data_IF_018818986686
#
_entry.id   IF_018818986686
#
_cell.length_a   1.000
_cell.length_b   1.000
_cell.length_c   1.000
_cell.angle_alpha   90.00
_cell.angle_beta   90.00
_cell.angle_gamma   90.00
#
_symmetry.space_group_name_H-M   'P 1'
#
loop_
_entity.id
_entity.type
_entity.pdbx_description
1 polymer ?
#
# COMPACT_ATOMS: atom_id res chain seq x y z
N UNK A 1 35.77 -15.23 -25.50
CA UNK A 1 33.97 -15.18 -24.63
C UNK A 1 34.63 -14.88 -23.38
N UNK A 2 34.64 -13.88 -22.91
CA UNK A 2 35.08 -13.07 -21.58
C UNK A 2 34.38 -13.30 -20.54
N UNK A 3 35.49 -14.17 -19.93
CA UNK A 3 35.45 -15.03 -18.93
C UNK A 3 34.82 -14.09 -17.33
N UNK A 4 34.94 -12.35 -17.11
CA UNK A 4 34.59 -11.60 -16.79
C UNK A 4 33.00 -11.16 -16.66
N UNK A 5 32.83 -10.73 -17.77
CA UNK A 5 31.25 -10.52 -17.95
C UNK A 5 30.46 -11.82 -17.81
N UNK A 6 30.87 -13.16 -17.54
CA UNK A 6 30.21 -14.32 -17.24
C UNK A 6 29.94 -14.30 -15.69
N UNK A 7 31.34 -13.98 -14.88
CA UNK A 7 31.40 -13.75 -13.28
C UNK A 7 30.05 -12.80 -12.98
N UNK A 8 30.23 -11.57 -13.40
CA UNK A 8 29.66 -10.89 -13.27
C UNK A 8 27.93 -10.68 -13.35
N UNK A 9 27.35 -11.51 -14.38
CA UNK A 9 26.04 -11.35 -14.84
C UNK A 9 25.71 -13.25 -13.59
N UNK A 10 26.71 -13.83 -13.14
CA UNK A 10 26.70 -14.88 -11.93
C UNK A 10 26.17 -14.29 -10.71
N UNK A 11 26.96 -13.12 -10.37
CA UNK A 11 26.96 -12.00 -9.32
C UNK A 11 26.00 -11.29 -8.64
N UNK A 12 25.23 -10.88 -10.12
CA UNK A 12 24.12 -10.59 -10.12
C UNK A 12 23.03 -11.14 -9.75
N UNK A 13 22.96 -12.19 -10.58
CA UNK A 13 22.33 -13.50 -10.18
C UNK A 13 22.21 -14.05 -8.95
N UNK A 14 23.24 -14.22 -7.97
CA UNK A 14 23.40 -14.23 -6.77
C UNK A 14 22.52 -13.36 -5.86
N UNK A 15 22.74 -12.21 -6.02
CA UNK A 15 22.69 -11.13 -5.39
C UNK A 15 20.97 -11.13 -5.20
N UNK A 16 20.41 -11.16 -6.60
CA UNK A 16 19.15 -11.46 -7.26
C UNK A 16 18.27 -12.18 -6.07
N UNK A 17 18.94 -13.86 -6.33
CA UNK A 17 18.69 -14.80 -5.67
C UNK A 17 18.58 -14.55 -3.86
N UNK A 18 19.45 -13.92 -3.50
CA UNK A 18 19.71 -13.63 -2.07
C UNK A 18 18.76 -12.84 -1.78
N UNK A 19 18.22 -11.66 -2.21
CA UNK A 19 17.25 -10.14 -2.24
C UNK A 19 15.92 -11.22 -2.28
N UNK A 20 15.76 -12.04 -3.04
CA UNK A 20 14.51 -12.41 -3.06
C UNK A 20 14.04 -13.77 -1.60
N UNK A 21 15.27 -14.42 -1.34
CA UNK A 21 14.98 -15.45 -0.21
C UNK A 21 15.25 -14.40 1.20
N UNK A 22 15.58 -13.61 0.87
CA UNK A 22 15.49 -12.54 2.56
C UNK A 22 13.92 -12.20 2.70
N UNK A 23 13.45 -12.57 4.37
CA UNK A 23 12.23 -12.14 4.67
C UNK A 23 12.32 -10.70 4.59
N UNK A 24 11.10 -10.36 3.68
CA UNK A 24 10.62 -9.08 4.06
C UNK A 24 9.72 -8.55 4.89
N UNK A 25 9.47 -7.33 5.14
CA UNK A 25 8.57 -6.37 5.77
C UNK A 25 8.12 -5.22 4.63
N UNK A 26 6.71 -5.10 3.98
CA UNK A 26 6.48 -4.12 3.58
C UNK A 26 5.41 -3.63 4.34
N UNK A 27 5.73 -2.20 4.30
CA UNK A 27 5.08 -1.42 5.47
C UNK A 27 4.43 -0.17 4.19
N UNK A 28 4.45 0.04 3.10
CA UNK A 28 4.26 0.83 2.28
C UNK A 28 3.87 0.29 0.95
N UNK A 29 2.76 -0.40 0.90
CA UNK A 29 2.35 -1.07 -0.67
C UNK A 29 0.77 -0.51 -0.69
N UNK A 30 0.69 0.75 -1.72
CA UNK A 30 -0.64 0.72 -2.56
C UNK A 30 -1.14 0.21 -2.80
N UNK A 31 -2.86 -0.87 -2.44
CA UNK A 31 -3.26 -1.36 -3.49
C UNK A 31 -3.13 -1.41 -5.36
N UNK A 32 -3.59 -0.28 -5.50
CA UNK A 32 -3.84 -0.01 -6.83
C UNK A 32 -2.59 0.60 -7.34
N UNK A 33 -1.78 0.88 -6.97
CA UNK A 33 -0.10 0.90 -7.33
C UNK A 33 0.26 -0.53 -7.41
N UNK A 34 -0.20 -1.47 -7.06
CA UNK A 34 1.04 -2.64 -6.82
C UNK A 34 0.20 -3.90 -7.97
N UNK A 35 -0.72 -3.43 -8.80
CA UNK A 35 -1.42 -4.51 -9.51
C UNK A 35 0.00 -4.37 -10.75
N UNK A 36 -0.44 -5.86 -11.54
CA UNK A 36 0.52 -6.74 -12.53
C UNK A 36 -0.10 -5.75 -14.02
N UNK A 37 1.30 -5.17 -14.84
CA UNK A 37 1.00 -4.41 -15.59
C UNK A 37 0.00 -4.97 -16.95
N UNK A 38 0.33 -7.05 -16.78
CA UNK A 38 -0.74 -7.96 -17.31
C UNK A 38 -2.38 -7.37 -17.06
N UNK A 39 -2.58 -7.29 -16.37
CA UNK A 39 -4.06 -6.99 -15.36
C UNK A 39 -4.30 -6.04 -15.69
N UNK A 40 -3.52 -4.39 -15.68
CA UNK A 40 -4.15 -3.20 -16.05
C UNK A 40 -4.40 -3.15 -17.39
N UNK A 41 -3.72 -3.80 -18.33
CA UNK A 41 -3.55 -4.22 -19.70
C UNK A 41 -4.74 -4.63 -20.23
N UNK A 42 -5.54 -6.10 -19.78
CA UNK A 42 -6.31 -6.71 -19.51
C UNK A 42 -7.88 -5.61 -19.37
N UNK A 43 -7.84 -5.23 -18.21
CA UNK A 43 -9.05 -4.40 -17.68
C UNK A 43 -8.74 -3.35 -18.38
N UNK A 44 -8.24 -2.68 -19.13
CA UNK A 44 -8.08 -1.65 -19.84
C UNK A 44 -8.50 -1.55 -21.48
N UNK A 45 -8.24 -2.96 -21.78
CA UNK A 45 -8.70 -3.50 -23.38
C UNK A 45 -10.31 -4.01 -23.17
N UNK A 46 -10.92 -4.19 -22.24
CA UNK A 46 -12.06 -4.44 -21.46
C UNK A 46 -12.74 -3.33 -21.37
N UNK A 47 -12.57 -2.08 -21.28
CA UNK A 47 -13.10 -0.80 -21.15
C UNK A 47 -12.49 -0.27 -22.40
N UNK A 48 -11.94 -0.68 -23.10
CA UNK A 48 -11.55 0.10 -24.72
C UNK A 48 -12.47 -0.46 -25.59
N UNK A 49 -12.72 -2.08 -25.76
CA UNK A 49 -13.83 -3.04 -26.26
C UNK A 49 -15.35 -2.47 -26.02
N UNK A 50 -15.91 -1.96 -25.00
CA UNK A 50 -16.78 -0.98 -24.30
C UNK A 50 -17.15 0.41 -25.03
N UNK A 51 -15.78 0.86 -25.41
CA UNK A 51 -15.51 2.14 -26.09
C UNK A 51 -15.84 3.12 -24.66
N UNK A 52 -15.53 2.95 -23.70
CA UNK A 52 -15.48 3.46 -22.50
C UNK A 52 -13.64 4.66 -22.22
N UNK A 53 -13.05 4.03 -23.23
CA UNK A 53 -11.66 4.29 -22.94
C UNK A 53 -11.03 4.31 -24.20
N UNK A 54 -10.27 5.38 -24.87
CA UNK A 54 -8.79 4.31 -26.18
C UNK A 54 -7.78 3.66 -25.19
N UNK A 55 -8.08 2.27 -25.82
CA UNK A 55 -7.01 1.95 -25.08
C UNK A 55 -5.70 1.74 -25.76
N UNK A 56 -5.08 2.29 -26.97
CA UNK A 56 -4.00 2.77 -27.33
C UNK A 56 -3.00 3.50 -26.16
N UNK A 57 -4.06 4.67 -26.37
CA UNK A 57 -3.93 6.03 -25.11
C UNK A 57 -3.28 5.55 -23.78
N UNK A 58 -4.07 4.85 -23.40
CA UNK A 58 -3.97 3.99 -22.08
C UNK A 58 -2.54 2.91 -21.83
N UNK A 59 -2.52 2.57 -22.92
CA UNK A 59 -1.37 1.42 -23.07
C UNK A 59 0.13 1.74 -22.48
N UNK A 60 0.33 3.41 -23.61
CA UNK A 60 1.52 3.51 -23.46
C UNK A 60 1.60 4.02 -22.05
N UNK A 61 0.74 4.79 -21.39
CA UNK A 61 0.31 5.59 -20.23
C UNK A 61 1.00 4.22 -19.15
N UNK A 62 0.45 3.14 -19.37
CA UNK A 62 0.70 2.33 -18.95
C UNK A 62 2.14 1.28 -18.41
N UNK A 63 3.03 1.48 -19.91
CA UNK A 63 4.12 0.85 -20.15
C UNK A 63 5.56 1.55 -20.17
N UNK A 64 4.63 2.84 -19.65
CA UNK A 64 6.27 4.17 -19.79
C UNK A 64 7.35 3.73 -18.76
N UNK A 65 8.38 3.99 -18.53
CA UNK A 65 8.78 3.51 -17.66
C UNK A 65 9.96 4.95 -16.84
N UNK A 66 10.07 5.34 -15.90
CA UNK A 66 10.39 6.25 -15.06
C UNK A 66 9.14 7.41 -15.29
N UNK A 67 8.77 7.21 -14.14
CA UNK A 67 7.63 8.55 -14.53
C UNK A 67 8.48 9.90 -12.97
N UNK A 68 7.97 10.91 -13.68
CA UNK A 68 7.77 12.44 -12.64
C UNK A 68 6.65 12.08 -11.12
N UNK A 69 6.62 12.71 -10.92
CA UNK A 69 5.45 12.39 -9.55
C UNK A 69 3.99 13.08 -10.02
N UNK A 70 3.97 14.18 -10.65
CA UNK A 70 2.91 14.46 -11.77
C UNK A 70 2.20 13.41 -12.51
N UNK A 71 3.31 12.78 -12.97
CA UNK A 71 2.62 11.82 -13.88
C UNK A 71 2.20 10.46 -13.43
N UNK A 72 2.97 10.00 -12.18
CA UNK A 72 2.54 8.89 -11.43
C UNK A 72 1.13 9.42 -10.41
N UNK A 73 0.90 10.42 -10.25
CA UNK A 73 -0.56 10.97 -9.96
C UNK A 73 -1.48 10.62 -11.00
N UNK A 74 -1.60 11.32 -12.18
CA UNK A 74 -2.02 11.05 -12.98
C UNK A 74 -2.68 9.50 -13.36
N UNK A 75 -1.29 8.50 -13.36
CA UNK A 75 -1.54 7.13 -13.58
C UNK A 75 -2.36 6.52 -12.53
N UNK A 76 -2.21 6.72 -11.43
CA UNK A 76 -3.32 6.85 -10.65
C UNK A 76 -4.76 7.02 -10.73
N UNK A 77 -5.13 8.24 -11.03
CA UNK A 77 -6.73 8.34 -11.43
C UNK A 77 -7.31 7.81 -13.09
N UNK A 78 -6.31 6.83 -13.37
CA UNK A 78 -6.19 5.95 -14.65
C UNK A 78 -6.55 4.42 -13.85
N UNK A 79 -5.93 4.26 -12.71
CA UNK A 79 -6.33 2.77 -11.70
C UNK A 79 -7.17 2.89 -11.11
N UNK A 80 -7.38 3.94 -10.60
CA UNK A 80 -9.23 3.88 -10.34
C UNK A 80 -10.45 3.72 -11.11
N UNK A 81 -10.07 4.38 -12.25
CA UNK A 81 -11.02 3.98 -13.62
C UNK A 81 -11.16 2.63 -14.06
N UNK A 82 -10.11 2.00 -14.03
CA UNK A 82 -9.92 0.45 -14.62
C UNK A 82 -10.35 -0.68 -13.62
N UNK A 83 -10.05 -0.05 -12.22
CA UNK A 83 -10.22 -0.97 -11.08
C UNK A 83 -11.29 -0.75 -10.06
N UNK A 84 -12.44 0.15 -10.12
CA UNK A 84 -13.41 0.56 -8.94
C UNK A 84 -14.55 -0.21 -9.16
N UNK A 85 -14.22 -1.64 -9.16
CA UNK A 85 -15.89 -2.77 -8.99
C UNK A 85 -15.53 -3.61 -8.08
N UNK A 86 -16.33 -4.24 -7.72
CA UNK A 86 -16.41 -5.22 -6.73
C UNK A 86 -15.13 -6.41 -6.98
N UNK A 87 -15.66 -6.73 -8.20
CA UNK A 87 -14.72 -8.28 -8.97
C UNK A 87 -13.49 -7.98 -9.34
N UNK A 88 -12.98 -6.67 -9.29
CA UNK A 88 -11.79 -5.87 -9.86
C UNK A 88 -10.86 -6.00 -8.62
N UNK A 89 -11.75 -5.09 -7.90
CA UNK A 89 -10.77 -5.32 -6.31
C UNK A 89 -10.58 -6.51 -5.77
N UNK A 90 -11.16 -7.43 -5.92
CA UNK A 90 -10.90 -8.28 -5.25
C UNK A 90 -9.77 -9.39 -5.40
N UNK A 91 -10.10 -9.39 -7.39
CA UNK A 91 -8.92 -9.54 -8.24
C UNK A 91 -7.57 -8.86 -8.01
N UNK A 92 -7.38 -8.01 -7.93
CA UNK A 92 -6.19 -7.20 -8.05
C UNK A 92 -5.89 -7.48 -5.95
N UNK A 93 -6.50 -7.48 -5.38
CA UNK A 93 -6.25 -7.48 -3.86
C UNK A 93 -5.52 -9.07 -3.53
N UNK A 94 -6.15 -10.22 -4.24
CA UNK A 94 -5.64 -11.50 -4.25
C UNK A 94 -3.98 -11.36 -5.11
N UNK A 95 -4.13 -10.68 -6.25
CA UNK A 95 -2.75 -10.76 -6.89
C UNK A 95 -1.52 -10.47 -6.44
N UNK A 96 -1.83 -8.65 -5.93
CA UNK A 96 -0.69 -8.37 -4.65
C UNK A 96 -0.06 -9.35 -4.00
N UNK A 97 -1.34 -9.82 -2.88
CA UNK A 97 -0.33 -10.53 -1.50
C UNK A 97 0.27 -12.23 -2.84
N UNK A 98 -0.29 -12.40 -3.39
CA UNK A 98 0.33 -13.55 -4.18
C UNK A 98 2.29 -12.95 -4.66
N UNK A 99 2.01 -11.74 -5.38
CA UNK A 99 3.11 -11.20 -5.39
C UNK A 99 3.95 -10.85 -4.48
N UNK A 100 4.04 -10.13 -3.87
CA UNK A 100 4.61 -10.04 -2.43
C UNK A 100 5.00 -11.34 -1.40
N UNK A 101 4.05 -12.37 -1.45
CA UNK A 101 4.73 -13.51 -1.08
C UNK A 101 5.55 -14.29 -1.98
N UNK A 102 5.53 -14.33 -3.09
CA UNK A 102 6.41 -14.99 -3.82
C UNK A 102 8.51 -14.03 -3.86
N UNK A 103 7.89 -12.86 -3.60
CA UNK A 103 9.33 -12.22 -3.17
C UNK A 103 9.24 -12.25 -1.82
N UNK A 104 8.93 -13.18 -0.86
CA UNK A 104 9.64 -13.59 0.37
C UNK A 104 8.94 -12.69 1.64
N UNK A 105 8.21 -11.75 0.80
CA UNK A 105 7.61 -10.80 2.14
C UNK A 105 6.47 -11.70 3.18
N UNK A 106 7.02 -11.36 4.43
CA UNK A 106 6.52 -12.29 5.50
C UNK A 106 5.85 -11.42 7.07
N UNK A 107 5.56 -10.22 6.08
CA UNK A 107 4.39 -8.96 6.70
C UNK A 107 4.22 -8.01 5.67
N UNK A 108 2.76 -7.98 5.71
CA UNK A 108 2.31 -6.91 4.59
C UNK A 108 1.19 -5.59 5.25
N UNK A 109 1.65 -4.67 5.25
CA UNK A 109 0.66 -3.92 5.34
C UNK A 109 0.10 -3.02 3.81
N UNK A 110 -0.68 -3.57 3.31
CA UNK A 110 -1.57 -3.51 2.55
C UNK A 110 -2.22 -1.82 2.81
N UNK A 111 -1.67 -0.66 1.96
CA UNK A 111 -3.33 0.33 2.19
C UNK A 111 -3.97 1.12 0.94
N UNK A 112 -4.97 1.26 1.01
CA UNK A 112 -6.18 1.38 0.06
C UNK A 112 -6.74 2.71 0.62
N UNK A 113 -7.39 3.35 -0.48
CA UNK A 113 -8.42 4.38 -0.73
C UNK A 113 -9.71 4.30 -0.84
N UNK A 114 -10.58 3.78 0.51
CA UNK A 114 -12.00 3.19 0.37
C UNK A 114 -12.77 4.09 -0.85
N UNK A 115 -13.45 3.39 -1.70
CA UNK A 115 -14.19 4.20 -3.05
C UNK A 115 -15.65 3.96 -3.16
N UNK A 116 -16.47 5.13 -3.49
CA UNK A 116 -17.71 5.35 -3.48
C UNK A 116 -17.83 5.02 -5.14
N UNK A 117 -18.55 3.73 -5.86
CA UNK A 117 -18.75 4.63 -7.26
C UNK A 117 -20.34 4.05 -7.48
N UNK A 118 -20.97 4.94 -7.23
CA UNK A 118 -22.34 4.88 -7.27
C UNK A 118 -22.82 4.44 -8.76
N UNK A 119 -22.47 4.15 -9.62
CA UNK A 119 -22.56 3.75 -10.76
C UNK A 119 -22.66 2.34 -11.08
N UNK A 120 -21.55 1.88 -10.00
CA UNK A 120 -21.62 0.14 -10.11
C UNK A 120 -21.79 -0.25 -8.45
N UNK A 121 -23.01 0.63 -7.88
CA UNK A 121 -23.35 0.47 -6.30
C UNK A 121 -22.46 0.10 -5.11
N UNK A 122 -21.32 1.16 -5.36
CA UNK A 122 -20.06 0.50 -4.47
C UNK A 122 -20.27 1.64 -3.82
N UNK A 123 -19.68 1.38 -1.99
CA UNK A 123 -19.58 2.40 -1.07
C UNK A 123 -18.30 2.12 -0.66
N UNK A 124 -17.71 2.63 0.24
CA UNK A 124 -16.33 2.61 0.73
C UNK A 124 -16.41 1.54 1.94
N UNK A 125 -17.23 0.94 2.19
CA UNK A 125 -17.76 -0.43 3.15
C UNK A 125 -17.72 -1.53 1.92
N UNK A 126 -18.60 -1.76 1.00
CA UNK A 126 -18.47 -2.86 -0.22
C UNK A 126 -17.14 -2.68 -0.64
N UNK A 127 -16.08 -1.75 -0.62
CA UNK A 127 -14.99 -1.38 -1.35
C UNK A 127 -14.27 -2.66 -0.26
N UNK A 128 -14.37 -2.10 0.78
CA UNK A 128 -13.38 -2.92 1.44
C UNK A 128 -13.46 -4.15 1.77
N UNK A 129 -14.79 -4.56 1.50
CA UNK A 129 -15.57 -6.33 1.83
C UNK A 129 -14.74 -6.50 0.67
N UNK A 130 -14.66 -6.10 -0.15
CA UNK A 130 -14.01 -7.00 -1.73
C UNK A 130 -12.44 -7.08 -1.80
N UNK A 131 -12.09 -6.31 -0.82
CA UNK A 131 -10.43 -6.42 -0.68
C UNK A 131 -10.36 -7.68 0.28
N UNK A 132 -11.33 -6.92 1.19
CA UNK A 132 -10.79 -8.72 1.86
C UNK A 132 -10.74 -10.01 2.00
N UNK A 133 -12.45 -10.18 1.23
CA UNK A 133 -12.66 -11.24 0.16
C UNK A 133 -11.18 -11.46 -1.08
N UNK A 134 -10.90 -10.52 -1.19
CA UNK A 134 -9.70 -11.17 -2.23
C UNK A 134 -8.46 -11.66 -1.49
N UNK A 135 -8.39 -10.76 -0.12
CA UNK A 135 -7.23 -11.85 0.45
C UNK A 135 -7.74 -12.71 1.13
N UNK A 136 -8.82 -13.00 1.83
CA UNK A 136 -9.25 -14.67 1.67
C UNK A 136 -9.47 -15.55 0.81
N UNK A 137 -9.24 -15.00 -0.91
CA UNK A 137 -9.80 -15.65 -1.71
C UNK A 137 -8.18 -16.11 -2.16
N UNK A 138 -7.20 -15.99 -1.75
CA UNK A 138 -5.54 -16.08 -1.95
C UNK A 138 -5.37 -17.73 -1.08
N UNK A 139 -4.81 -18.65 -2.46
CA UNK A 139 -4.57 -19.95 -2.33
C UNK A 139 -3.55 -20.77 -1.91
N UNK A 140 -2.31 -19.54 -2.73
CA UNK A 140 -0.77 -20.02 -3.30
C UNK A 140 -0.28 -20.25 -2.35
N UNK A 141 -0.39 -19.28 -0.55
CA UNK A 141 0.08 -19.31 0.27
C UNK A 141 -0.55 -19.26 1.42
N UNK A 142 -0.09 -19.53 3.14
CA UNK A 142 -1.48 -19.04 4.13
C UNK A 142 -1.29 -17.92 4.49
N UNK A 143 -2.29 -17.10 3.72
CA UNK A 143 -2.67 -15.86 4.63
C UNK A 143 -3.35 -15.25 5.84
N UNK A 144 -2.72 -14.87 6.80
CA UNK A 144 -2.84 -14.47 8.17
C UNK A 144 -3.35 -13.07 8.42
N UNK A 145 -4.67 -12.80 8.14
CA UNK A 145 -5.46 -11.69 8.12
C UNK A 145 -5.61 -11.29 9.47
N UNK A 146 -6.05 -11.87 10.11
CA UNK A 146 -6.13 -11.74 11.89
C UNK A 146 -6.37 -12.90 12.55
N UNK A 147 -5.75 -12.65 13.52
CA UNK A 147 -5.44 -13.94 14.90
C UNK A 147 -6.84 -14.00 15.62
N UNK A 148 -7.48 -14.06 15.59
CA UNK A 148 -8.98 -14.58 17.05
C UNK A 148 -8.31 -14.90 17.93
N UNK A 149 -7.17 -15.91 17.95
CA UNK A 149 -6.52 -16.53 18.77
C UNK A 149 -5.57 -15.67 19.82
N UNK A 150 -4.40 -15.11 19.03
CA UNK A 150 -3.55 -14.09 19.67
C UNK A 150 -4.05 -13.25 20.68
N UNK A 151 -4.98 -12.82 21.05
CA UNK A 151 -5.70 -11.98 22.17
C UNK A 151 -5.29 -12.60 23.44
N UNK A 152 -5.03 -14.02 23.41
CA UNK A 152 -4.59 -14.68 24.40
C UNK A 152 -3.37 -15.27 24.76
N UNK A 153 -2.29 -14.78 24.33
CA UNK A 153 -0.93 -15.28 24.36
C UNK A 153 -0.37 -14.39 23.90
N UNK A 154 0.63 -14.06 24.76
CA UNK A 154 1.83 -13.03 24.41
C UNK A 154 2.99 -13.64 23.44
N UNK A 155 2.88 -14.53 22.74
CA UNK A 155 3.53 -15.55 21.15
C UNK A 155 3.89 -14.50 20.64
N UNK A 156 5.36 -14.46 20.68
CA UNK A 156 6.48 -14.08 20.13
C UNK A 156 5.88 -14.55 18.66
N UNK A 157 5.59 -13.32 17.67
CA UNK A 157 5.71 -13.43 16.32
C UNK A 157 7.24 -14.13 15.50
N UNK A 158 7.38 -15.75 15.76
CA UNK A 158 8.25 -16.24 15.22
C UNK A 158 8.29 -16.53 14.03
N UNK A 159 9.12 -15.62 12.96
CA UNK A 159 9.19 -16.15 11.53
C UNK A 159 10.58 -16.86 11.07
N UNK A 160 10.77 -17.98 11.77
CA UNK A 160 11.97 -18.82 11.61
C UNK A 160 12.00 -19.13 9.84
N UNK A 161 12.97 -18.31 8.69
CA UNK A 161 12.90 -19.06 7.79
C UNK A 161 13.19 -20.39 7.76
N UNK A 162 12.39 -21.09 6.85
CA UNK A 162 11.99 -22.38 6.66
C UNK A 162 12.93 -22.91 5.70
N UNK A 163 14.46 -23.37 6.25
CA UNK A 163 15.06 -24.26 5.43
C UNK A 163 15.10 -25.32 6.40
N UNK A 164 14.33 -26.20 6.70
CA UNK A 164 14.60 -27.76 7.15
C UNK A 164 14.23 -28.56 5.88
N UNK A 165 15.31 -29.33 5.97
CA UNK A 165 15.17 -30.39 5.24
C UNK A 165 14.08 -31.94 5.74
N UNK A 166 12.78 -31.84 5.69
CA UNK A 166 12.26 -32.79 5.78
C UNK A 166 11.25 -32.56 4.58
N UNK A 167 10.21 -33.44 4.27
CA UNK A 167 9.52 -33.69 3.17
C UNK A 167 8.25 -33.28 3.07
N UNK A 168 7.71 -32.22 4.22
CA UNK A 168 6.35 -31.44 4.20
C UNK A 168 6.83 -30.40 3.72
N UNK A 169 6.48 -30.15 2.14
CA UNK A 169 6.04 -28.45 1.97
C UNK A 169 5.24 -27.52 2.51
N UNK A 170 5.51 -27.16 3.51
CA UNK A 170 4.67 -26.15 4.38
C UNK A 170 4.75 -24.99 3.39
N UNK A 171 3.17 -24.66 2.77
CA UNK A 171 3.13 -23.64 1.96
C UNK A 171 3.62 -22.06 2.96
N UNK A 172 4.20 -21.35 2.14
CA UNK A 172 4.73 -20.09 2.54
C UNK A 172 3.51 -19.33 3.58
N UNK A 173 3.86 -18.34 4.54
CA UNK A 173 2.89 -17.76 5.25
C UNK A 173 3.12 -16.25 4.81
N UNK A 174 2.34 -15.58 4.88
CA UNK A 174 2.20 -14.06 5.16
C UNK A 174 1.15 -12.99 6.22
N UNK A 175 1.85 -12.75 6.63
CA UNK A 175 0.32 -11.60 7.73
C UNK A 175 0.50 -10.89 6.83
N UNK A 176 -0.87 -10.36 6.82
CA UNK A 176 -1.27 -8.95 5.86
C UNK A 176 -2.17 -7.96 6.66
N UNK A 177 -2.13 -7.00 6.69
CA UNK A 177 -3.07 -6.55 7.71
C UNK A 177 -2.85 -4.85 6.25
N UNK A 178 -4.58 -4.13 7.17
CA UNK A 178 -4.93 -3.27 6.13
C UNK A 178 -4.56 -1.39 6.78
N UNK A 179 -4.56 -1.14 5.78
CA UNK A 179 -4.87 0.71 6.61
C UNK A 179 -5.49 1.26 5.41
N UNK A 180 -6.71 2.17 5.74
CA UNK A 180 -7.16 2.93 4.72
C UNK A 180 -6.84 3.94 4.48
N UNK A 181 -6.33 4.45 3.79
CA UNK A 181 -5.87 5.72 2.90
C UNK A 181 -6.82 6.70 2.74
N UNK A 182 -7.02 7.84 3.95
CA UNK A 182 -7.56 9.65 3.40
C UNK A 182 -6.72 9.93 1.96
N UNK A 183 -7.56 10.41 0.73
CA UNK A 183 -7.01 11.23 0.06
C UNK A 183 -7.28 12.25 0.41
N UNK A 184 -6.21 13.30 0.14
CA UNK A 184 -6.06 14.67 -0.16
C UNK A 184 -7.22 15.63 -1.00
N UNK A 185 -7.90 14.76 -1.54
CA UNK A 185 -9.05 15.24 -2.44
C UNK A 185 -10.72 15.41 -1.76
N UNK A 186 -10.12 14.46 -0.35
CA UNK A 186 -11.46 14.26 0.22
C UNK A 186 -11.65 15.32 1.47
N UNK A 187 -13.18 15.30 1.65
CA UNK A 187 -13.62 16.42 2.25
C UNK A 187 -13.07 15.97 4.17
N UNK A 188 -13.51 17.02 4.94
CA UNK A 188 -13.51 16.30 6.54
C UNK A 188 -14.67 15.94 6.73
N UNK A 189 -15.37 15.85 6.40
CA UNK A 189 -16.69 14.54 6.39
C UNK A 189 -16.68 12.90 5.74
N UNK A 190 -16.09 13.37 4.80
CA UNK A 190 -15.59 12.01 4.43
C UNK A 190 -14.24 11.12 4.66
N UNK A 191 -13.19 12.03 5.38
CA UNK A 191 -11.73 11.20 5.81
C UNK A 191 -12.90 10.96 7.34
N UNK A 192 -13.57 11.51 8.34
CA UNK A 192 -14.04 10.87 9.07
C UNK A 192 -14.75 9.58 9.25
N UNK A 193 -15.60 9.71 7.63
CA UNK A 193 -16.25 8.34 7.38
C UNK A 193 -15.24 7.07 7.26
N UNK A 194 -14.44 7.31 6.47
CA UNK A 194 -12.86 6.77 6.32
C UNK A 194 -12.55 6.14 7.83
N UNK A 195 -12.16 6.93 8.71
CA UNK A 195 -11.52 6.77 9.83
C UNK A 195 -13.25 5.57 11.03
N UNK A 196 -14.11 6.08 10.95
CA UNK A 196 -15.14 5.43 11.50
C UNK A 196 -14.98 3.76 11.07
N UNK A 197 -15.10 3.69 9.25
CA UNK A 197 -14.63 2.26 8.85
C UNK A 197 -13.57 1.89 8.90
N UNK A 198 -12.74 2.53 9.83
CA UNK A 198 -11.80 1.92 10.05
C UNK A 198 -11.78 1.16 11.33
N UNK A 199 -12.31 2.03 12.27
CA UNK A 199 -12.65 1.59 13.33
C UNK A 199 -13.63 -0.02 13.42
N UNK A 200 -14.45 0.16 12.74
CA UNK A 200 -15.32 -1.35 12.35
C UNK A 200 -15.24 -2.28 11.84
N UNK A 201 -14.23 -2.07 11.32
CA UNK A 201 -13.35 -3.00 10.66
C UNK A 201 -11.95 -3.32 11.28
N UNK A 202 -11.74 -3.02 12.49
CA UNK A 202 -10.60 -3.83 13.33
C UNK A 202 -10.24 -4.99 13.39
N UNK A 203 -11.47 -5.93 13.68
CA UNK A 203 -11.30 -7.28 13.57
C UNK A 203 -11.43 -8.18 12.41
N UNK A 204 -11.61 -7.17 11.33
CA UNK A 204 -10.92 -7.90 9.79
C UNK A 204 -9.91 -7.99 9.49
N UNK A 205 -8.63 -7.51 10.20
CA UNK A 205 -7.40 -7.20 10.28
C UNK A 205 -6.38 -5.56 9.51
N UNK A 206 -8.07 -4.72 9.48
CA UNK A 206 -7.89 -3.34 9.41
C UNK A 206 -6.73 -2.46 10.93
N UNK A 207 -5.43 -2.07 11.00
CA UNK A 207 -4.77 -1.56 12.04
C UNK A 207 -4.48 -0.09 12.13
N UNK A 208 -4.96 0.78 10.75
CA UNK A 208 -4.56 2.04 10.84
C UNK A 208 -4.76 2.91 9.87
N UNK A 209 -4.75 4.10 10.14
CA UNK A 209 -5.23 5.41 8.60
C UNK A 209 -3.42 6.11 7.95
N UNK A 210 -3.92 6.07 7.02
CA UNK A 210 -2.85 6.63 6.08
C UNK A 210 -3.27 7.86 5.45
N UNK A 211 -2.47 8.86 5.26
CA UNK A 211 -2.81 10.50 4.61
C UNK A 211 -2.57 10.38 3.24
N UNK A 212 -2.78 10.35 2.57
CA UNK A 212 -1.56 10.36 0.86
C UNK A 212 -2.81 10.84 -0.19
N UNK A 213 -2.45 10.74 -1.15
CA UNK A 213 -2.29 11.42 -2.44
C UNK A 213 -2.23 12.20 -3.14
N UNK A 214 -2.49 13.25 -3.74
CA UNK A 214 -1.25 14.60 -4.32
C UNK A 214 -0.86 15.22 -3.48
N UNK A 215 0.17 15.73 -2.71
CA UNK A 215 1.06 16.56 -1.83
C UNK A 215 0.04 17.63 -1.98
N UNK A 216 0.19 18.17 -3.31
CA UNK A 216 -0.45 19.67 -3.84
C UNK A 216 -1.37 20.49 -3.58
N UNK A 217 -2.21 18.94 -3.35
CA UNK A 217 -3.62 19.40 -3.12
C UNK A 217 -4.04 19.08 -1.87
N UNK A 218 -5.16 19.86 -1.22
CA UNK A 218 -5.98 20.33 0.32
C UNK A 218 -4.83 20.74 0.92
N UNK A 219 -5.57 20.79 2.23
CA UNK A 219 -5.04 21.63 3.46
C UNK A 219 -4.85 20.85 4.65
N UNK A 220 -4.10 20.85 5.22
CA UNK A 220 -3.55 19.96 6.66
C UNK A 220 -5.04 20.24 8.04
N UNK A 221 -5.53 21.25 7.95
CA UNK A 221 -6.21 21.80 8.77
C UNK A 221 -7.60 20.68 8.09
N UNK A 222 -7.80 19.86 6.92
CA UNK A 222 -8.89 19.98 6.39
C UNK A 222 -9.10 18.15 6.75
N UNK A 223 -8.01 17.32 6.95
CA UNK A 223 -7.45 15.97 7.77
C UNK A 223 -7.20 15.57 9.02
N UNK A 224 -6.83 17.33 9.73
CA UNK A 224 -6.53 17.32 10.90
C UNK A 224 -7.30 16.49 11.91
N UNK A 225 -9.20 16.73 11.80
CA UNK A 225 -9.95 16.52 13.09
C UNK A 225 -10.26 15.10 12.70
N UNK A 226 -9.91 14.49 11.66
CA UNK A 226 -10.35 12.76 11.46
C UNK A 226 -8.87 12.35 11.89
N UNK A 227 -7.81 12.68 11.92
CA UNK A 227 -6.30 12.16 12.83
C UNK A 227 -6.53 12.32 13.56
N UNK A 228 -7.13 13.34 14.23
CA UNK A 228 -6.89 13.59 15.75
C UNK A 228 -8.47 12.58 16.80
N UNK A 229 -9.54 12.23 15.95
CA UNK A 229 -10.53 11.30 15.83
C UNK A 229 -9.38 10.18 16.12
N UNK A 230 -9.22 9.87 14.86
CA UNK A 230 -8.83 8.15 14.91
C UNK A 230 -7.54 8.36 16.25
N UNK A 231 -6.91 9.31 16.50
CA UNK A 231 -5.69 9.17 17.61
C UNK A 231 -6.12 8.92 18.94
N UNK A 232 -7.80 9.48 19.27
CA UNK A 232 -8.71 9.57 20.56
C UNK A 232 -8.92 8.19 20.46
N UNK A 233 -9.24 7.96 19.08
CA UNK A 233 -9.59 5.87 19.12
C UNK A 233 -8.45 4.86 19.49
N UNK A 234 -7.21 5.42 19.60
CA UNK A 234 -6.23 4.82 19.48
C UNK A 234 -5.61 3.88 18.10
N UNK A 235 -6.06 4.39 17.50
CA UNK A 235 -6.00 4.11 15.91
C UNK A 235 -4.60 4.44 15.41
N UNK A 236 -3.47 3.48 14.68
CA UNK A 236 -2.39 4.30 14.37
C UNK A 236 -2.73 4.70 13.08
N UNK A 237 -1.70 5.85 13.03
CA UNK A 237 -1.52 6.63 12.10
C UNK A 237 -0.11 6.74 11.05
N UNK A 238 -0.37 6.63 9.96
CA UNK A 238 0.74 7.42 9.09
C UNK A 238 0.49 8.08 8.37
N UNK A 239 1.55 8.96 8.14
CA UNK A 239 1.41 10.65 7.14
C UNK A 239 2.13 9.89 5.91
N UNK A 240 1.64 10.82 4.81
CA UNK A 240 2.64 11.08 3.41
C UNK A 240 3.39 12.23 3.55
N UNK A 241 4.87 12.76 4.25
CA UNK A 241 5.00 13.87 4.58
C UNK A 241 6.20 14.28 3.64
N UNK A 242 6.43 15.93 3.06
CA UNK A 242 7.59 16.05 2.27
C UNK A 242 7.54 15.88 1.39
N UNK A 243 6.52 15.37 0.14
CA UNK A 243 7.27 14.79 -1.47
C UNK A 243 7.08 15.87 -2.06
N UNK A 244 6.56 17.41 -1.62
CA UNK A 244 6.91 18.24 -1.89
C UNK A 244 7.03 19.54 -0.98
N UNK A 245 7.85 20.44 -1.49
CA UNK A 245 8.39 21.47 -0.31
C UNK A 245 7.34 22.20 0.38
N UNK A 246 6.99 22.13 1.31
CA UNK A 246 5.74 22.63 2.39
C UNK A 246 6.31 22.71 3.66
N UNK A 247 6.62 23.83 4.27
CA UNK A 247 7.20 23.81 5.41
C UNK A 247 6.40 23.81 6.65
N UNK A 248 5.17 24.67 6.62
CA UNK A 248 4.09 25.11 7.53
C UNK A 248 3.49 23.80 7.40
N UNK A 249 3.46 22.87 6.22
CA UNK A 249 2.29 21.85 6.77
C UNK A 249 3.45 20.24 6.78
N UNK A 250 4.61 20.11 6.88
CA UNK A 250 5.54 19.28 6.96
C UNK A 250 5.82 20.06 8.64
N UNK A 251 5.94 21.08 9.53
CA UNK A 251 6.54 21.04 11.08
C UNK A 251 4.76 20.61 11.64
N UNK A 252 3.52 21.28 10.94
CA UNK A 252 2.35 20.39 11.42
C UNK A 252 2.04 19.03 11.65
N UNK A 253 2.62 18.46 10.59
CA UNK A 253 2.57 17.01 10.62
C UNK A 253 3.63 16.29 11.59
N UNK A 254 4.89 16.72 12.07
CA UNK A 254 5.73 16.56 12.96
C UNK A 254 4.98 16.76 14.35
N UNK A 255 4.83 17.64 14.49
CA UNK A 255 4.03 18.55 15.59
C UNK A 255 2.55 17.17 15.91
N UNK A 256 2.17 17.04 15.38
CA UNK A 256 1.19 16.11 15.44
C UNK A 256 1.24 14.54 15.93
N UNK A 257 3.02 14.12 15.63
CA UNK A 257 3.62 13.13 15.99
C UNK A 257 2.32 11.84 15.45
N UNK A 258 3.31 11.26 14.47
CA UNK A 258 2.32 10.05 13.67
C UNK A 258 2.94 9.24 14.03
N UNK A 259 2.54 7.91 13.91
CA UNK A 259 3.16 6.59 14.18
C UNK A 259 4.08 6.28 13.26
N UNK A 260 3.90 6.92 11.96
CA UNK A 260 5.35 7.11 10.91
C UNK A 260 5.07 7.62 10.07
N UNK A 261 6.00 8.26 9.20
CA UNK A 261 5.75 8.68 8.10
C UNK A 261 6.29 8.29 6.55
N UNK A 262 5.82 8.87 5.64
CA UNK A 262 6.31 7.95 4.29
C UNK A 262 7.24 9.26 3.81
N UNK A 263 7.75 8.67 2.57
CA UNK A 263 9.02 9.82 1.67
C UNK A 263 9.63 10.36 2.33
N UNK A 264 9.18 11.89 3.06
CA UNK A 264 10.27 12.75 3.77
C UNK A 264 11.29 13.42 2.79
N UNK A 265 11.31 13.59 1.87
CA UNK A 265 11.94 13.58 0.53
C UNK A 265 12.60 15.52 0.71
N UNK A 266 11.44 16.11 1.27
CA UNK A 266 11.89 18.06 1.27
C UNK A 266 11.97 17.98 2.70
N UNK A 267 12.51 17.36 3.47
CA UNK A 267 12.61 17.63 4.54
C UNK A 267 14.08 18.69 4.98
N UNK A 268 14.13 20.03 5.69
CA UNK A 268 15.33 20.72 5.74
C UNK A 268 16.36 20.25 7.53
N UNK A 269 17.18 20.81 7.52
CA UNK A 269 17.96 20.54 9.03
C UNK A 269 17.15 20.59 10.31
N UNK A 270 16.26 21.25 10.34
CA UNK A 270 15.48 21.71 11.35
C UNK A 270 14.62 20.66 11.62
N UNK A 271 13.74 20.49 10.62
CA UNK A 271 12.66 19.11 10.49
C UNK A 271 13.66 17.66 10.56
N UNK A 272 14.21 17.79 10.31
CA UNK A 272 15.13 16.25 10.20
C UNK A 272 15.93 16.12 12.20
N UNK A 273 16.07 17.56 12.72
CA UNK A 273 16.18 17.64 13.75
C UNK A 273 15.12 17.05 14.98
N UNK A 274 14.23 17.62 14.69
CA UNK A 274 12.38 17.40 15.31
C UNK A 274 12.37 15.86 15.02
N UNK A 275 12.29 15.19 13.47
CA UNK A 275 11.87 14.11 13.31
C UNK A 275 12.59 12.78 13.99
N UNK A 276 14.45 13.27 14.23
CA UNK A 276 15.09 12.56 15.01
C UNK A 276 14.94 12.39 16.63
N UNK A 277 14.34 13.75 17.30
CA UNK A 277 13.98 14.10 18.30
C UNK A 277 12.69 13.04 19.13
N UNK A 278 12.22 13.16 17.81
CA UNK A 278 10.25 12.25 17.81
C UNK A 278 11.07 10.91 17.56
N UNK A 279 11.86 10.37 17.32
CA UNK A 279 11.91 8.79 16.64
C UNK A 279 10.79 8.00 15.77
N UNK A 280 10.15 8.69 15.34
CA UNK A 280 9.43 8.30 14.32
C UNK A 280 9.88 7.43 12.99
N UNK A 281 9.56 6.31 13.32
CA UNK A 281 10.28 5.51 11.88
C UNK A 281 9.78 6.10 10.51
N UNK A 282 10.54 6.15 9.59
CA UNK A 282 10.22 6.79 8.16
C UNK A 282 10.11 5.21 7.05
N UNK A 283 8.91 5.37 6.57
CA UNK A 283 8.66 3.93 5.33
C UNK A 283 9.55 5.00 3.64
N UNK A 284 10.52 5.04 3.36
CA UNK A 284 11.62 5.10 2.26
C UNK A 284 10.56 4.30 1.09
N UNK A 285 10.92 5.43 0.13
CA UNK A 285 10.49 4.76 -1.43
C UNK A 285 11.37 5.36 -2.60
N UNK A 286 13.02 3.97 -2.25
CA UNK A 286 13.62 4.59 -3.60
C UNK A 286 13.62 4.40 -5.13
N UNK A 287 11.47 4.39 -5.55
CA UNK A 287 11.57 4.26 -7.03
C UNK A 287 9.55 4.28 -6.55
N UNK A 288 9.70 5.36 -7.75
CA UNK A 288 8.02 5.77 -7.89
C UNK A 288 7.79 4.75 -9.24
N UNK A 289 6.54 4.19 -8.70
CA UNK A 289 5.72 2.95 -10.12
C UNK A 289 5.54 4.15 -11.73
#
# INVERSE_FOLDING_TARGET
MDTDMERKVASEEEMREWCVALPKVELHAHLNGSVRNSTLLELAKQLGDKGVIVFEDVKDVIMKDGRSLPECLKLFDLFHILTTDHDTVTRIAKEVVEDFAAENVVYLEIRTTPKNNEAKGMTKRSYMNAVIEGLKAVDAVDVVLFDSKSRRTNDTLTCTPTIELDGDTKKKRIYVRLLLSIDRRETTLAALDTVNLALEMKDQGVIGIDLSGNPVVGEWETYLPALQHAKELGIPITIHCGEVANRKEIQAMLDFCPQRLGHVCCLNDVEWKKLKSLMIPIKCRLRYV
#
